data_IF_064655564045
#
_entry.id   IF_064655564045
#
_cell.length_a   1.000
_cell.length_b   1.000
_cell.length_c   1.000
_cell.angle_alpha   90.00
_cell.angle_beta   90.00
_cell.angle_gamma   90.00
#
_symmetry.space_group_name_H-M   'P 1'
#
loop_
_entity.id
_entity.type
_entity.pdbx_description
1 polymer ?
#
# COMPACT_ATOMS: atom_id res chain seq x y z
N UNK A 1 7.72 -9.02 -7.26
CA UNK A 1 8.11 -9.91 -6.99
C UNK A 1 8.76 -10.27 -5.56
N UNK A 2 8.37 -10.53 -4.49
CA UNK A 2 9.68 -10.82 -3.53
C UNK A 2 9.51 -12.48 -3.42
N UNK A 3 10.63 -12.50 -2.37
CA UNK A 3 11.58 -13.82 -2.07
C UNK A 3 10.46 -14.95 -1.69
N UNK A 4 9.30 -14.15 -0.59
CA UNK A 4 8.71 -14.85 0.52
C UNK A 4 7.14 -15.15 0.22
N UNK A 5 6.61 -15.54 0.87
CA UNK A 5 5.31 -15.41 0.39
C UNK A 5 4.17 -14.05 1.25
N UNK A 6 3.95 -12.64 0.77
CA UNK A 6 3.54 -11.68 1.19
C UNK A 6 2.26 -11.42 0.86
N UNK A 7 1.59 -9.90 1.62
CA UNK A 7 0.39 -9.34 1.21
C UNK A 7 1.22 -7.92 1.50
N UNK A 8 -0.24 -7.09 0.36
CA UNK A 8 0.69 -6.10 0.51
C UNK A 8 -0.28 -5.79 1.26
N UNK A 9 -0.17 -4.41 2.35
CA UNK A 9 -1.06 -3.29 2.82
C UNK A 9 -1.01 -2.06 2.41
N UNK A 10 -1.61 -1.46 1.99
CA UNK A 10 -1.99 0.17 1.79
C UNK A 10 -2.91 0.62 2.46
N UNK A 11 -2.35 2.38 2.12
CA UNK A 11 -2.98 3.52 2.34
C UNK A 11 -3.94 4.18 1.84
N UNK A 12 -5.33 3.93 2.18
CA UNK A 12 -5.96 5.15 1.25
C UNK A 12 -5.53 6.68 1.21
N UNK A 13 -5.42 6.77 2.82
CA UNK A 13 -4.60 8.03 2.52
C UNK A 13 -3.43 8.74 1.69
N UNK A 14 -2.39 7.95 2.06
CA UNK A 14 -1.50 7.58 0.87
C UNK A 14 -1.56 8.01 -0.59
N UNK A 15 -2.61 7.00 -1.24
CA UNK A 15 -3.21 7.11 -2.34
C UNK A 15 -3.52 8.31 -2.68
N UNK A 16 -4.63 9.20 -1.49
CA UNK A 16 -5.01 10.90 -1.97
C UNK A 16 -4.30 11.18 -2.10
N UNK A 17 -2.80 11.74 -1.44
CA UNK A 17 -1.69 12.30 -1.00
C UNK A 17 -1.05 12.08 -2.58
N UNK A 18 -0.86 11.44 -3.34
CA UNK A 18 -0.30 11.36 -4.42
C UNK A 18 -1.44 11.85 -5.79
N UNK A 19 -2.74 11.86 -5.22
CA UNK A 19 -3.41 12.51 -5.61
C UNK A 19 -3.50 13.88 -6.02
N UNK A 20 -3.50 14.85 -4.77
CA UNK A 20 -3.17 15.85 -4.42
C UNK A 20 -1.31 16.04 -5.25
N UNK A 21 -0.42 15.47 -5.48
CA UNK A 21 0.72 15.75 -6.04
C UNK A 21 0.12 16.11 -7.53
N UNK A 22 -0.21 14.81 -7.83
CA UNK A 22 -0.85 15.08 -9.43
C UNK A 22 -1.80 15.84 -9.81
N UNK A 23 -3.00 16.59 -9.19
CA UNK A 23 -3.97 17.18 -9.15
C UNK A 23 -5.23 16.57 -9.43
N UNK A 24 -5.21 15.28 -9.68
CA UNK A 24 -6.28 14.63 -9.73
C UNK A 24 -6.00 13.37 -9.27
N UNK A 25 -7.72 12.44 -9.02
CA UNK A 25 -7.52 11.70 -8.36
C UNK A 25 -7.04 10.59 -9.00
N UNK A 26 -6.68 9.82 -8.29
CA UNK A 26 -5.71 7.88 -8.88
C UNK A 26 -6.66 7.07 -7.95
N UNK A 27 -7.03 6.32 -9.27
CA UNK A 27 -7.85 5.04 -8.87
C UNK A 27 -6.25 4.11 -8.06
N UNK A 28 -7.08 3.17 -6.62
CA UNK A 28 -6.34 2.88 -5.98
C UNK A 28 -5.98 1.53 -6.80
N UNK A 29 -6.85 0.85 -7.95
CA UNK A 29 -6.40 -0.34 -8.67
C UNK A 29 -4.90 0.03 -9.33
N UNK A 30 -4.35 1.18 -9.18
CA UNK A 30 -3.13 1.05 -9.86
C UNK A 30 -1.99 0.29 -9.06
N UNK A 31 -2.63 0.33 -8.00
CA UNK A 31 -1.16 -0.20 -7.26
C UNK A 31 -1.23 -1.80 -6.76
N UNK A 32 -2.32 -2.60 -7.46
CA UNK A 32 -2.69 -3.46 -6.89
C UNK A 32 -2.33 -4.38 -6.08
N UNK A 33 -2.87 -3.89 -5.21
CA UNK A 33 -3.08 -3.87 -3.23
C UNK A 33 -3.57 -4.79 -3.15
N UNK A 34 -3.44 -5.32 -1.98
CA UNK A 34 -3.79 -6.66 -1.69
C UNK A 34 -5.28 -5.89 0.06
N UNK A 35 -4.71 -5.72 0.69
CA UNK A 35 -5.58 -5.21 1.54
C UNK A 35 -5.35 -3.23 1.85
N UNK A 36 -6.31 -2.93 2.01
CA UNK A 36 -6.90 -1.36 1.79
C UNK A 36 -7.00 -0.97 3.35
N UNK A 37 -6.98 0.51 3.96
CA UNK A 37 -6.77 0.79 5.41
C UNK A 37 -7.49 2.17 5.29
N UNK A 38 -8.81 2.70 5.61
CA UNK A 38 -8.87 4.44 5.45
C UNK A 38 -8.50 4.66 7.24
N UNK A 39 -8.57 5.50 7.25
CA UNK A 39 -8.55 6.41 8.38
C UNK A 39 -7.12 6.61 8.94
N UNK A 40 -5.72 5.97 8.02
CA UNK A 40 -4.49 6.48 8.70
C UNK A 40 -3.96 8.03 8.10
N UNK A 41 -3.40 8.12 8.67
CA UNK A 41 -2.47 9.29 8.75
C UNK A 41 -1.52 8.67 6.95
N UNK A 42 -1.22 10.15 6.17
CA UNK A 42 -0.41 9.39 4.85
C UNK A 42 0.87 9.27 5.22
N UNK A 43 1.45 7.98 4.70
CA UNK A 43 2.43 7.41 4.82
C UNK A 43 2.79 6.59 6.00
N UNK A 44 1.87 6.68 7.08
CA UNK A 44 2.43 6.21 8.21
C UNK A 44 2.05 4.69 8.18
N UNK A 45 2.33 4.35 7.28
CA UNK A 45 2.09 2.39 6.61
C UNK A 45 4.20 2.05 7.07
N UNK A 46 4.39 3.11 6.56
CA UNK A 46 6.45 3.14 6.37
C UNK A 46 6.55 2.93 8.00
N UNK A 47 6.35 3.72 9.26
CA UNK A 47 6.58 3.56 10.19
C UNK A 47 6.57 2.08 11.04
N UNK A 48 5.60 1.16 10.47
CA UNK A 48 5.31 -0.27 10.81
C UNK A 48 6.34 -1.20 10.26
N UNK A 49 7.19 -1.14 9.51
CA UNK A 49 8.49 -1.77 9.17
C UNK A 49 9.10 -2.36 10.79
N UNK A 50 9.19 -4.14 10.49
CA UNK A 50 9.92 -4.51 11.59
C UNK A 50 8.61 -5.00 12.90
N UNK A 51 7.53 -4.12 12.52
CA UNK A 51 6.22 -4.59 13.54
C UNK A 51 5.39 -5.55 13.13
N UNK A 52 4.37 -6.05 14.37
CA UNK A 52 4.14 -7.43 14.12
C UNK A 52 2.26 -6.17 14.00
N UNK A 53 1.60 -7.08 13.72
CA UNK A 53 -0.02 -6.62 13.50
C UNK A 53 -0.10 -7.31 13.28
N UNK A 54 -2.10 -6.81 14.25
CA UNK A 54 -2.97 -7.69 13.72
C UNK A 54 -4.01 -7.76 13.44
N UNK A 55 -5.30 -8.43 12.17
CA UNK A 55 -6.07 -7.62 11.50
C UNK A 55 -6.92 -8.82 11.71
N UNK A 56 -8.48 -8.78 12.30
CA UNK A 56 -9.29 -9.58 12.68
C UNK A 56 -8.27 -10.70 13.77
N UNK A 57 -8.36 -11.70 13.19
CA UNK A 57 -7.47 -12.87 13.76
C UNK A 57 -6.44 -13.07 13.40
N UNK A 58 -6.07 -12.35 12.27
CA UNK A 58 -4.62 -12.98 11.21
C UNK A 58 -3.71 -12.09 12.23
N UNK A 59 -2.10 -12.23 12.39
CA UNK A 59 -1.19 -11.98 12.84
C UNK A 59 -0.30 -11.76 11.42
N UNK A 60 0.71 -10.73 11.19
CA UNK A 60 1.42 -10.40 9.97
C UNK A 60 2.65 -9.96 10.73
N UNK A 61 3.53 -10.34 10.15
CA UNK A 61 5.41 -9.07 10.18
C UNK A 61 5.40 -8.22 9.20
N UNK A 62 5.43 -6.97 9.34
CA UNK A 62 5.48 -5.93 8.17
C UNK A 62 7.14 -6.03 7.92
N UNK A 63 7.48 -6.21 6.74
CA UNK A 63 8.57 -6.23 5.99
C UNK A 63 9.05 -5.57 5.85
N UNK A 64 8.76 -4.77 4.31
CA UNK A 64 9.76 -3.93 3.65
C UNK A 64 8.52 -2.68 3.13
N UNK A 65 8.94 -1.95 2.65
CA UNK A 65 8.49 -0.78 1.54
C UNK A 65 8.21 -1.61 0.21
N UNK A 66 7.06 -1.39 -0.43
CA UNK A 66 6.90 -1.82 -1.78
C UNK A 66 7.76 -0.67 -2.87
N UNK A 67 8.49 -1.11 -3.69
CA UNK A 67 9.23 -0.51 -4.52
C UNK A 67 8.49 -0.53 -6.02
N UNK A 68 7.62 0.91 -6.50
CA UNK A 68 6.77 0.59 -6.99
C UNK A 68 7.71 0.79 -9.08
N UNK A 69 7.16 0.10 -10.27
CA UNK A 69 7.80 0.47 -11.12
C UNK A 69 6.68 1.00 -12.09
N UNK A 70 7.13 1.09 -13.12
CA UNK A 70 6.01 1.83 -14.12
C UNK A 70 4.21 1.37 -14.65
N UNK A 71 4.56 0.40 -13.59
CA UNK A 71 3.14 -0.13 -14.52
C UNK A 71 2.11 0.56 -13.30
N UNK A 72 2.12 1.06 -12.60
CA UNK A 72 1.17 1.96 -12.01
C UNK A 72 0.77 3.59 -12.54
N UNK A 73 1.68 3.73 -13.36
CA UNK A 73 1.35 4.74 -14.20
C UNK A 73 0.10 4.23 -15.55
N UNK A 74 0.04 3.32 -15.95
CA UNK A 74 -1.22 3.02 -16.81
C UNK A 74 -2.05 2.61 -15.91
N UNK A 75 -3.21 3.19 -17.06
CA UNK A 75 -4.78 3.06 -15.98
C UNK A 75 -5.31 1.79 -16.13
N UNK A 76 -5.78 1.38 -14.69
CA UNK A 76 -6.39 0.22 -15.06
C UNK A 76 -7.25 -0.67 -15.89
N UNK A 77 -8.28 0.90 -16.46
CA UNK A 77 -9.30 0.28 -17.45
C UNK A 77 -8.68 -0.02 -18.79
N UNK A 78 -7.97 1.10 -18.97
CA UNK A 78 -7.21 0.96 -20.90
C UNK A 78 -5.73 0.61 -21.14
N UNK A 79 -4.70 0.64 -19.68
CA UNK A 79 -3.61 -0.04 -20.11
C UNK A 79 -2.81 1.32 -20.67
N UNK A 80 -3.40 2.62 -20.60
CA UNK A 80 -2.34 3.79 -21.39
C UNK A 80 -1.43 4.14 -20.15
N UNK A 81 -0.71 4.76 -20.26
CA UNK A 81 0.32 5.33 -18.86
C UNK A 81 0.02 6.78 -19.20
N UNK A 82 -1.32 7.17 -18.24
CA UNK A 82 -1.87 8.11 -18.22
C UNK A 82 -1.95 9.30 -16.70
N UNK A 83 -0.74 8.55 -16.24
CA UNK A 83 -0.77 9.25 -14.20
C UNK A 83 1.09 8.94 -14.05
N UNK A 84 1.44 10.04 -13.87
CA UNK A 84 2.72 9.89 -13.38
C UNK A 84 2.99 10.05 -11.66
N UNK A 85 3.17 8.54 -11.74
CA UNK A 85 2.61 8.30 -10.18
C UNK A 85 4.04 8.38 -9.40
N UNK A 86 4.96 7.54 -10.22
CA UNK A 86 6.34 7.64 -10.64
C UNK A 86 7.47 8.95 -9.48
N UNK A 87 6.61 10.00 -10.96
CA UNK A 87 7.42 11.08 -10.64
C UNK A 87 6.70 12.21 -9.03
N UNK A 88 5.70 11.39 -8.84
CA UNK A 88 4.70 11.68 -7.65
C UNK A 88 5.34 11.08 -6.28
N UNK A 89 5.74 10.06 -6.89
CA UNK A 89 6.40 9.42 -4.96
C UNK A 89 7.91 9.92 -5.12
N UNK A 90 8.83 10.20 -6.20
CA UNK A 90 9.97 10.63 -6.50
C UNK A 90 10.15 12.12 -5.76
N UNK A 91 8.91 12.88 -5.86
CA UNK A 91 8.47 14.39 -5.06
C UNK A 91 8.82 14.18 -3.62
N UNK A 92 8.95 13.41 -2.99
CA UNK A 92 8.49 12.97 -1.54
C UNK A 92 9.92 12.19 -1.23
N UNK A 93 11.02 11.95 -1.98
CA UNK A 93 11.80 11.32 -1.93
C UNK A 93 12.23 9.88 -1.93
N UNK A 94 11.14 8.87 -2.35
CA UNK A 94 11.36 7.30 -2.66
C UNK A 94 10.46 7.34 -3.52
N UNK A 95 10.42 6.25 -4.00
CA UNK A 95 9.84 5.43 -5.20
C UNK A 95 8.64 4.07 -4.56
N UNK A 96 7.86 4.42 -3.50
CA UNK A 96 7.39 3.31 -2.48
C UNK A 96 6.19 4.07 -2.06
N UNK A 97 5.46 2.67 -2.21
CA UNK A 97 3.89 2.97 -1.86
C UNK A 97 3.40 1.88 -1.23
N UNK A 98 2.99 1.55 -0.59
CA UNK A 98 2.50 0.52 0.50
C UNK A 98 3.64 -0.41 0.96
N UNK A 99 3.07 -1.26 2.00
CA UNK A 99 4.02 -2.42 2.32
C UNK A 99 3.63 -3.56 2.39
N UNK A 100 5.27 -4.81 2.25
CA UNK A 100 4.68 -6.12 2.22
C UNK A 100 4.50 -6.42 3.39
N UNK A 101 4.13 -7.28 3.58
CA UNK A 101 3.95 -8.33 5.33
C UNK A 101 3.73 -9.74 4.96
N UNK A 102 4.24 -10.45 6.07
CA UNK A 102 3.92 -11.89 5.81
C UNK A 102 3.00 -11.99 7.29
N UNK A 103 2.24 -13.42 6.87
CA UNK A 103 1.54 -13.88 7.71
C UNK A 103 2.42 -14.87 8.87
N UNK A 104 2.10 -14.53 10.11
CA UNK A 104 2.67 -15.16 10.98
C UNK A 104 1.77 -16.00 11.91
N UNK A 105 0.43 -15.83 11.71
CA UNK A 105 -0.75 -16.55 12.23
C UNK A 105 -1.94 -16.39 11.39
N UNK A 106 -2.22 -17.74 11.21
CA UNK A 106 -3.51 -17.77 10.37
C UNK A 106 -4.98 -17.43 11.11
N UNK A 107 -5.80 -16.96 10.44
CA UNK A 107 -7.05 -16.89 10.78
C UNK A 107 -7.68 -15.79 9.58
N UNK A 108 -8.61 -14.96 10.07
CA UNK A 108 -9.53 -14.68 9.24
C UNK A 108 -9.62 -13.12 8.91
N UNK A 109 -9.77 -12.65 8.21
CA UNK A 109 -10.17 -11.05 7.81
C UNK A 109 -11.15 -10.38 7.10
N UNK A 110 -12.03 -9.58 7.95
CA UNK A 110 -13.53 -9.10 7.49
C UNK A 110 -13.55 -8.00 7.14
N UNK A 111 -14.30 -6.94 6.14
CA UNK A 111 -14.31 -6.01 5.57
C UNK A 111 -14.69 -4.80 6.75
N UNK A 112 -13.75 -4.01 7.30
CA UNK A 112 -13.99 -3.29 8.27
C UNK A 112 -13.92 -3.97 10.15
N UNK A 113 -12.72 -4.83 9.85
CA UNK A 113 -12.12 -4.90 10.59
C UNK A 113 -10.77 -4.45 10.94
N UNK A 114 -10.17 -3.52 12.25
CA UNK A 114 -9.16 -3.06 12.06
C UNK A 114 -7.79 -3.53 12.40
N UNK A 115 -6.90 -2.72 11.72
CA UNK A 115 -5.75 -2.67 12.38
C UNK A 115 -5.26 -2.67 13.74
N UNK A 116 -4.48 -3.45 14.39
CA UNK A 116 -3.50 -3.23 15.55
C UNK A 116 -2.48 -3.32 15.52
N UNK A 117 -1.71 -2.90 16.41
CA UNK A 117 0.17 -2.74 16.78
C UNK A 117 -0.01 -3.20 17.47
N UNK A 118 0.89 -4.59 17.36
CA UNK A 118 0.87 -5.66 18.73
C UNK A 118 2.41 -4.90 19.73
#
# INVERSE_FOLDING_TARGET
>A
DTPYASISINNHSSNRAVGQILGYEVSPLRWRGNLWFDGLAPWEEFDWIGMDLRIGSVELHVKERIERCLATTANPDTGIRDADTLKALNSRGHQDFGVYAVVTKTGSITLGDRLEIL
#
